data_IF_926217285652
#
_entry.id   IF_926217285652
#
_cell.length_a   1.000
_cell.length_b   1.000
_cell.length_c   1.000
_cell.angle_alpha   90.00
_cell.angle_beta   90.00
_cell.angle_gamma   90.00
#
_symmetry.space_group_name_H-M   'P 1'
#
loop_
_entity.id
_entity.type
_entity.pdbx_description
1 polymer ?
#
# COMPACT_ATOMS: atom_id res chain seq x y z
N UNK A 1 6.87 16.35 4.99
CA UNK A 1 8.08 16.77 4.36
C UNK A 1 9.22 15.72 5.21
N UNK A 2 8.56 15.06 6.39
CA UNK A 2 10.20 14.23 6.37
C UNK A 2 10.83 13.03 5.83
N UNK A 3 10.32 12.54 4.88
CA UNK A 3 10.49 11.73 3.70
C UNK A 3 11.76 12.25 2.80
N UNK A 4 11.33 13.63 2.10
CA UNK A 4 12.10 14.79 1.60
C UNK A 4 13.64 14.81 2.10
N UNK A 5 13.48 15.46 3.51
CA UNK A 5 14.16 15.72 4.43
C UNK A 5 15.23 15.09 4.57
N UNK A 6 14.79 13.36 5.35
CA UNK A 6 15.62 12.32 5.28
C UNK A 6 16.50 11.63 3.80
N UNK A 7 15.60 11.97 2.64
CA UNK A 7 16.45 11.55 1.83
C UNK A 7 17.58 12.47 1.37
N UNK A 8 17.14 14.03 1.48
CA UNK A 8 18.64 14.65 1.31
C UNK A 8 19.36 14.61 2.30
N UNK A 9 19.37 14.10 3.88
CA UNK A 9 20.00 13.98 4.82
C UNK A 9 20.96 12.54 4.77
N UNK A 10 20.75 11.84 3.42
CA UNK A 10 21.22 10.77 3.23
C UNK A 10 22.22 10.49 2.08
N UNK A 11 22.01 12.72 1.53
CA UNK A 11 23.07 12.37 -0.11
C UNK A 11 21.68 12.40 -0.98
N UNK A 12 20.99 12.18 -0.97
CA UNK A 12 20.15 12.19 -2.67
C UNK A 12 20.11 13.27 -3.08
N UNK A 13 20.57 14.08 -4.11
CA UNK A 13 20.59 15.21 -4.70
C UNK A 13 18.85 16.10 -4.74
N UNK A 14 19.07 16.96 -4.53
CA UNK A 14 17.28 17.73 -4.38
C UNK A 14 16.66 17.84 -5.78
N UNK A 15 17.31 17.91 -7.02
CA UNK A 15 17.32 17.71 -8.49
C UNK A 15 16.52 16.65 -8.33
N UNK A 16 16.93 15.67 -7.62
CA UNK A 16 16.48 14.18 -7.66
C UNK A 16 15.26 13.39 -7.19
N UNK A 17 14.65 14.90 -6.53
CA UNK A 17 13.68 14.21 -5.00
C UNK A 17 12.24 14.98 -5.74
N UNK A 18 11.25 14.55 -6.30
CA UNK A 18 9.98 15.27 -6.71
C UNK A 18 9.11 15.07 -5.25
N UNK A 19 8.66 15.97 -5.34
CA UNK A 19 7.64 16.17 -3.89
C UNK A 19 5.88 16.07 -4.41
N UNK A 20 5.09 15.24 -3.81
CA UNK A 20 3.68 14.92 -4.29
C UNK A 20 3.16 15.05 -2.98
N UNK A 21 2.34 16.34 -2.51
CA UNK A 21 1.87 16.11 -1.10
C UNK A 21 0.36 16.24 -1.12
N UNK A 22 -0.35 15.98 -2.22
CA UNK A 22 -1.61 15.88 -2.23
C UNK A 22 -2.67 14.50 -1.75
N UNK A 23 -2.13 13.40 -2.23
CA UNK A 23 -2.41 11.91 -2.38
C UNK A 23 -2.68 11.99 -0.71
N UNK A 24 -4.52 11.04 -0.81
CA UNK A 24 -5.17 10.61 0.64
C UNK A 24 -5.58 9.26 0.82
N UNK A 25 -5.00 8.37 -0.39
CA UNK A 25 -4.97 7.29 -0.66
C UNK A 25 -4.04 6.53 -1.50
N UNK A 26 -3.30 5.16 -1.94
CA UNK A 26 -2.71 4.65 -2.30
C UNK A 26 -3.53 4.42 -4.16
N UNK A 27 -4.39 5.06 -4.53
CA UNK A 27 -4.90 4.97 -5.73
C UNK A 27 -4.54 6.78 -6.26
N UNK A 28 -4.54 7.38 -5.22
CA UNK A 28 -4.24 9.30 -5.64
C UNK A 28 -2.39 8.94 -5.51
N UNK A 29 -1.98 8.38 -4.92
CA UNK A 29 -0.60 8.18 -4.46
C UNK A 29 0.37 7.54 -6.27
N UNK A 30 -0.39 6.93 -6.90
CA UNK A 30 0.36 6.43 -8.24
C UNK A 30 -0.31 7.55 -8.98
N UNK A 31 -1.42 7.64 -9.24
CA UNK A 31 -1.79 8.69 -10.13
C UNK A 31 -0.98 10.02 -10.09
N UNK A 32 -0.91 10.77 -8.73
CA UNK A 32 -0.60 12.16 -8.69
C UNK A 32 1.04 11.90 -8.68
N UNK A 33 1.81 10.44 -8.44
CA UNK A 33 3.04 10.24 -9.10
C UNK A 33 3.35 10.25 -10.34
N UNK A 34 2.68 9.82 -10.90
CA UNK A 34 2.63 9.86 -12.46
C UNK A 34 2.65 10.97 -12.92
N UNK A 35 1.79 12.09 -12.53
CA UNK A 35 1.46 13.40 -13.21
C UNK A 35 2.69 14.01 -12.64
N UNK A 36 3.35 14.44 -11.72
CA UNK A 36 4.53 14.66 -10.75
C UNK A 36 6.05 14.37 -11.89
N UNK A 37 6.03 13.38 -12.69
CA UNK A 37 6.64 12.77 -13.22
C UNK A 37 6.87 13.34 -14.41
N UNK A 38 5.25 13.28 -14.80
CA UNK A 38 5.20 14.00 -16.56
C UNK A 38 5.30 15.27 -16.64
N UNK A 39 4.78 16.09 -15.60
CA UNK A 39 5.40 17.75 -15.77
C UNK A 39 6.88 17.95 -15.06
N UNK A 40 7.69 16.88 -15.05
CA UNK A 40 9.55 16.43 -14.50
C UNK A 40 9.86 16.52 -16.21
N UNK A 41 8.90 16.37 -16.91
CA UNK A 41 9.09 15.44 -18.68
C UNK A 41 10.34 14.14 -18.55
N UNK A 42 9.51 13.45 -17.24
CA UNK A 42 10.30 11.73 -17.11
C UNK A 42 9.79 10.84 -17.86
N UNK A 43 9.93 10.34 -18.40
CA UNK A 43 9.51 9.30 -18.90
C UNK A 43 9.55 7.85 -18.43
N UNK A 44 8.82 7.40 -17.14
CA UNK A 44 8.83 6.08 -16.25
C UNK A 44 8.64 4.63 -17.20
N UNK A 45 9.70 4.08 -17.39
CA UNK A 45 9.39 2.80 -17.46
C UNK A 45 9.33 2.00 -16.90
N UNK A 46 9.84 1.71 -15.61
CA UNK A 46 10.13 0.79 -14.75
C UNK A 46 9.50 1.72 -13.53
N UNK A 47 9.57 1.16 -12.24
CA UNK A 47 9.05 2.10 -10.78
C UNK A 47 8.89 1.13 -9.71
N UNK A 48 9.84 1.50 -8.36
CA UNK A 48 9.75 0.77 -7.30
C UNK A 48 8.76 1.12 -6.37
N UNK A 49 7.77 0.56 -5.46
CA UNK A 49 6.70 1.50 -5.02
C UNK A 49 7.65 1.02 -3.71
N UNK A 50 7.71 1.82 -2.46
CA UNK A 50 8.24 1.28 -0.89
C UNK A 50 6.71 1.75 -0.02
N UNK A 51 6.22 0.22 0.47
CA UNK A 51 5.20 0.46 1.37
C UNK A 51 5.58 0.25 2.36
N UNK A 52 4.35 -0.07 3.06
CA UNK A 52 4.31 -0.75 4.58
C UNK A 52 4.60 -2.08 4.23
N UNK A 53 5.18 -2.87 4.54
CA UNK A 53 4.59 -4.67 4.61
C UNK A 53 3.56 -5.29 4.39
N UNK A 54 2.54 -4.58 5.06
CA UNK A 54 1.47 -5.32 5.16
C UNK A 54 0.48 -4.43 3.99
N UNK A 55 0.47 -3.73 3.32
CA UNK A 55 0.33 -2.90 2.10
C UNK A 55 1.26 -3.18 0.87
N UNK A 56 2.22 -3.95 1.06
CA UNK A 56 2.82 -4.30 -0.37
C UNK A 56 1.65 -4.59 -1.84
N UNK A 57 1.25 -5.92 -1.40
CA UNK A 57 0.30 -6.66 -2.52
C UNK A 57 -0.95 -5.60 -3.14
N UNK A 58 -1.47 -4.68 -2.11
CA UNK A 58 -2.06 -3.54 -2.57
C UNK A 58 -1.66 -2.48 -2.92
N UNK A 59 -0.13 -2.09 -2.59
CA UNK A 59 0.20 -1.32 -3.86
C UNK A 59 0.54 -1.55 -4.94
N UNK A 60 0.83 -2.85 -5.15
CA UNK A 60 1.46 -3.45 -6.21
C UNK A 60 -0.05 -3.12 -6.99
N UNK A 61 -0.87 -3.92 -6.88
CA UNK A 61 -2.31 -4.21 -7.11
C UNK A 61 -2.63 -2.82 -7.71
N UNK A 62 -3.01 -2.17 -7.36
CA UNK A 62 -3.22 -0.55 -7.17
C UNK A 62 -3.10 0.09 -8.37
N UNK A 63 -1.38 0.00 -8.14
CA UNK A 63 -0.51 0.55 -9.28
C UNK A 63 -0.37 -0.63 -10.74
N UNK A 64 -0.67 -1.61 -10.83
CA UNK A 64 -0.53 -2.02 -12.15
C UNK A 64 -1.72 -2.13 -12.96
N UNK A 65 -3.32 -1.06 -12.28
CA UNK A 65 -4.32 -1.14 -12.73
C UNK A 65 -4.49 0.36 -12.68
N UNK A 66 -3.39 1.03 -12.58
CA UNK A 66 -3.49 2.98 -12.33
C UNK A 66 -2.68 2.73 -13.63
N UNK A 67 -1.31 2.36 -13.96
CA UNK A 67 0.31 3.12 -14.41
C UNK A 67 0.16 1.48 -14.97
N UNK A 68 -0.83 0.80 -15.92
CA UNK A 68 -0.71 -0.84 -16.55
C UNK A 68 0.67 -0.74 -17.87
N UNK A 69 1.44 0.57 -18.36
CA UNK A 69 2.54 0.52 -18.89
C UNK A 69 3.85 0.76 -18.85
N UNK A 70 4.09 0.82 -16.96
CA UNK A 70 5.10 1.04 -16.25
C UNK A 70 5.07 -0.48 -15.83
N UNK A 71 6.21 -1.02 -15.54
CA UNK A 71 7.01 -1.52 -15.10
C UNK A 71 6.84 -1.73 -13.44
N UNK A 72 6.25 -2.62 -12.53
CA UNK A 72 6.04 -1.94 -11.53
C UNK A 72 6.86 -2.83 -10.45
N UNK A 73 7.62 -2.74 -9.37
CA UNK A 73 8.37 -3.32 -8.61
C UNK A 73 7.86 -2.84 -7.21
N UNK A 74 7.13 -3.79 -6.30
CA UNK A 74 7.18 -3.41 -4.90
C UNK A 74 7.99 -4.22 -4.07
N UNK A 75 8.10 -3.36 -2.49
CA UNK A 75 9.19 -3.81 -2.21
C UNK A 75 8.72 -2.66 -0.50
N UNK A 76 9.10 -3.56 0.81
CA UNK A 76 8.69 -3.08 1.81
C UNK A 76 10.20 -4.17 2.43
N UNK A 77 10.19 -3.38 3.57
CA UNK A 77 11.50 -3.28 4.97
C UNK A 77 11.08 -4.87 4.98
N UNK A 78 12.02 -5.83 5.36
CA UNK A 78 11.72 -7.63 5.14
C UNK A 78 12.11 -7.56 6.52
N UNK A 79 11.02 -7.76 7.69
CA UNK A 79 10.11 -7.76 8.72
C UNK A 79 9.47 -8.92 9.28
N UNK A 80 9.50 -9.57 10.54
CA UNK A 80 8.48 -10.74 10.73
C UNK A 80 7.28 -9.80 11.18
N UNK A 81 6.25 -10.46 11.80
CA UNK A 81 5.09 -10.02 12.56
C UNK A 81 5.54 -9.56 13.95
N UNK A 82 6.38 -10.39 14.49
CA UNK A 82 7.14 -9.72 16.25
C UNK A 82 7.59 -8.51 16.18
N UNK A 83 8.72 -8.20 15.13
CA UNK A 83 9.50 -7.57 14.80
C UNK A 83 8.23 -5.91 14.71
N UNK A 84 7.51 -6.27 13.89
CA UNK A 84 6.50 -5.35 13.00
C UNK A 84 5.86 -4.91 15.13
N UNK A 85 5.18 -5.67 15.30
CA UNK A 85 4.35 -5.86 16.76
C UNK A 85 5.27 -4.88 17.79
N UNK A 86 6.66 -5.38 17.79
CA UNK A 86 7.51 -4.73 19.07
C UNK A 86 7.52 -3.18 18.50
N UNK A 87 7.63 -2.96 16.87
CA UNK A 87 7.43 -1.52 16.53
C UNK A 87 6.66 -0.54 16.74
N UNK A 88 5.52 -1.29 16.80
CA UNK A 88 4.02 -0.69 16.73
C UNK A 88 4.00 -0.40 18.52
N UNK A 89 3.96 -1.51 19.57
CA UNK A 89 3.77 -1.80 20.39
C UNK A 89 2.25 -2.13 20.83
N UNK A 90 1.69 -2.53 20.01
CA UNK A 90 -0.16 -3.10 19.61
C UNK A 90 -0.06 -3.69 19.03
N UNK A 91 0.19 -4.91 19.95
CA UNK A 91 -0.26 -6.30 18.91
C UNK A 91 -1.58 -7.03 18.04
N UNK A 92 -2.73 -5.92 19.30
CA UNK A 92 -4.36 -6.05 18.49
C UNK A 92 -4.73 -5.18 17.20
N UNK A 93 -3.76 -3.82 17.31
CA UNK A 93 -3.73 -3.06 16.26
C UNK A 93 -3.15 -3.56 15.14
N UNK A 94 -2.14 -3.95 15.06
CA UNK A 94 -1.22 -5.05 14.29
C UNK A 94 -2.13 -5.74 13.40
N UNK A 95 -2.40 -6.39 14.16
CA UNK A 95 -3.59 -7.63 13.77
C UNK A 95 -4.93 -7.03 13.07
N UNK A 96 -5.33 -6.04 13.57
CA UNK A 96 -6.66 -5.54 12.92
C UNK A 96 -5.96 -4.66 11.77
N UNK A 97 -4.88 -4.12 11.51
CA UNK A 97 -4.57 -3.27 10.07
C UNK A 97 -4.60 -4.51 8.81
N UNK A 98 -3.62 -5.74 9.90
CA UNK A 98 -3.51 -6.92 8.67
C UNK A 98 -4.94 -7.20 8.21
N UNK A 99 -5.81 -7.47 8.78
CA UNK A 99 -7.38 -8.12 8.57
C UNK A 99 -8.02 -7.11 7.78
N UNK A 100 -7.55 -5.48 8.06
CA UNK A 100 -8.38 -4.62 6.94
C UNK A 100 -7.90 -4.50 5.86
N UNK A 101 -6.50 -4.96 5.61
CA UNK A 101 -5.73 -4.77 4.62
C UNK A 101 -6.23 -6.22 3.30
N UNK A 102 -5.84 -7.23 4.26
CA UNK A 102 -6.98 -8.50 3.26
C UNK A 102 -8.06 -8.37 2.92
N UNK A 103 -8.90 -7.56 3.75
CA UNK A 103 -10.25 -7.12 3.27
C UNK A 103 -10.81 -6.58 2.15
N UNK A 104 -9.73 -5.62 1.85
CA UNK A 104 -9.50 -4.45 0.92
C UNK A 104 -9.01 -5.08 -0.09
N UNK A 105 -8.05 -6.24 0.13
CA UNK A 105 -6.78 -7.44 -1.25
C UNK A 105 -8.46 -7.70 -1.91
N UNK A 106 -9.41 -7.79 -1.35
CA UNK A 106 -10.53 -9.03 -1.62
C UNK A 106 -11.24 -8.03 -2.11
N UNK A 107 -11.95 -6.80 -2.19
CA UNK A 107 -13.13 -6.40 -2.39
C UNK A 107 -12.64 -5.29 -3.38
N UNK A 108 -11.65 -4.33 -3.57
CA UNK A 108 -11.56 -3.33 -4.35
C UNK A 108 -11.41 -3.57 -5.50
N UNK A 109 -10.54 -4.99 -6.13
CA UNK A 109 -10.69 -5.34 -7.35
C UNK A 109 -12.08 -5.42 -7.89
N UNK A 110 -13.24 -5.42 -7.18
CA UNK A 110 -14.70 -5.69 -7.72
C UNK A 110 -15.29 -4.25 -7.62
N UNK A 111 -14.54 -3.04 -7.32
CA UNK A 111 -15.37 -2.12 -7.35
C UNK A 111 -14.05 -1.29 -8.43
N UNK A 112 -12.84 -1.68 -8.82
CA UNK A 112 -12.32 -1.16 -10.32
C UNK A 112 -11.26 -0.60 -9.58
N UNK A 113 -10.93 -0.47 -8.30
CA UNK A 113 -9.72 0.18 -8.12
C UNK A 113 -8.40 -0.25 -7.78
N UNK A 114 -8.57 -1.79 -8.05
CA UNK A 114 -6.95 -2.52 -8.27
C UNK A 114 -7.18 -3.72 -9.44
N UNK A 115 -6.27 -4.11 -9.72
CA UNK A 115 -6.40 -5.73 -10.32
C UNK A 115 -6.57 -7.04 -9.09
N UNK A 116 -7.12 -8.01 -9.47
CA UNK A 116 -7.10 -9.05 -8.51
C UNK A 116 -5.54 -9.69 -8.26
N UNK A 117 -5.78 -10.12 -6.96
CA UNK A 117 -4.32 -10.94 -6.60
C UNK A 117 -5.13 -12.31 -5.87
N UNK A 118 -4.86 -13.08 -6.09
CA UNK A 118 -4.78 -14.53 -5.52
C UNK A 118 -4.65 -14.43 -3.73
N UNK A 119 -5.61 -14.90 -3.25
CA UNK A 119 -5.83 -14.73 -1.59
C UNK A 119 -5.21 -16.30 -1.55
N UNK A 120 -4.56 -17.10 -0.87
CA UNK A 120 -4.58 -18.98 -0.73
C UNK A 120 -5.10 -19.09 0.61
N UNK A 121 -6.04 -20.73 0.54
CA UNK A 121 -6.92 -20.57 0.90
C UNK A 121 -6.26 -20.38 3.03
N UNK A 122 -5.50 -20.96 3.05
CA UNK A 122 -5.11 -20.78 4.67
C UNK A 122 -5.19 -19.18 4.64
N UNK A 123 -4.94 -18.66 4.17
CA UNK A 123 -4.45 -17.35 4.25
C UNK A 123 -6.02 -16.06 4.53
N UNK A 124 -6.72 -16.68 3.31
CA UNK A 124 -8.60 -16.66 4.28
C UNK A 124 -9.10 -17.18 5.32
N UNK A 125 -8.73 -18.39 6.04
CA UNK A 125 -9.38 -19.30 7.36
C UNK A 125 -8.76 -18.94 8.40
N UNK A 126 -7.48 -17.89 7.84
CA UNK A 126 -6.55 -17.31 9.14
C UNK A 126 -7.58 -15.80 8.96
N UNK A 127 -7.84 -15.19 8.04
CA UNK A 127 -8.72 -14.04 8.33
C UNK A 127 -9.95 -14.14 8.89
N UNK A 128 -10.91 -15.05 8.45
CA UNK A 128 -12.17 -15.53 9.28
C UNK A 128 -11.90 -15.60 10.66
N UNK A 129 -11.13 -16.39 11.07
CA UNK A 129 -10.56 -17.22 12.02
C UNK A 129 -10.13 -15.50 13.30
N UNK A 130 -9.51 -14.79 12.52
CA UNK A 130 -9.05 -13.25 13.91
C UNK A 130 -10.46 -12.60 13.76
N UNK A 131 -11.59 -12.27 12.42
CA UNK A 131 -12.49 -11.51 12.36
C UNK A 131 -13.37 -12.23 13.21
N UNK A 132 -13.65 -13.35 13.45
CA UNK A 132 -14.42 -14.35 14.67
C UNK A 132 -13.79 -13.52 16.03
N UNK A 133 -12.50 -14.05 16.76
CA UNK A 133 -12.12 -13.32 17.40
C UNK A 133 -12.25 -12.09 17.70
N UNK A 134 -12.72 -11.35 17.15
CA UNK A 134 -12.82 -10.03 16.91
C UNK A 134 -12.05 -8.87 16.65
N UNK A 135 -11.21 -9.07 15.96
CA UNK A 135 -10.83 -7.91 14.90
C UNK A 135 -10.54 -7.38 13.90
N UNK A 136 -11.67 -6.21 14.25
CA UNK A 136 -12.74 -5.72 12.98
C UNK A 136 -12.53 -4.51 12.96
N UNK A 137 -11.37 -3.73 14.10
CA UNK A 137 -11.91 -2.10 13.95
C UNK A 137 -11.33 -1.73 12.88
N UNK A 138 -10.79 -2.31 11.89
CA UNK A 138 -10.12 -1.43 10.39
C UNK A 138 -10.96 -2.43 9.35
N UNK A 139 -12.29 -3.38 9.46
CA UNK A 139 -12.84 -3.72 8.27
C UNK A 139 -13.43 -2.83 8.11
N UNK A 140 -13.91 -2.66 6.33
CA UNK A 140 -15.21 -1.81 5.73
C UNK A 140 -16.66 -2.13 6.44
N UNK A 141 -16.81 -1.70 6.41
CA UNK A 141 -18.93 -1.53 7.15
C UNK A 141 -19.06 -2.15 5.84
N UNK A 142 -19.82 -3.29 5.69
CA UNK A 142 -20.34 -3.64 4.12
C UNK A 142 -21.54 -2.54 3.50
N UNK A 143 -21.39 -1.26 4.32
CA UNK A 143 -22.97 -0.72 3.85
C UNK A 143 -22.28 1.04 3.20
N UNK A 144 -20.76 0.81 2.66
CA UNK A 144 -20.30 2.01 2.13
C UNK A 144 -18.72 1.68 1.24
N UNK A 145 -19.57 2.51 -0.35
CA UNK A 145 -18.32 2.67 -1.04
C UNK A 145 -17.22 3.37 -0.51
N UNK A 146 -16.39 2.93 -0.16
CA UNK A 146 -14.93 3.69 0.17
C UNK A 146 -13.86 3.78 -1.13
N UNK A 147 -14.17 4.79 -1.37
CA UNK A 147 -12.78 5.52 -2.91
C UNK A 147 -11.81 5.74 -2.07
#
# INVERSE_FOLDING_TARGET
MVYQERALELGVPSTAVLVEPRARNTGENIRFSREVSEEAGIEVSSALLTSKPYEERRAYATARKLWPEVEIVSASTPMTLDEYVDSIGDARLVIDMLVGALQRLMIYPEQGFMIIQPVPTNVLEAYERLCRAGSTSRLLTTDVPSA
#
